data_IF_452802688837
#
_entry.id   IF_452802688837
#
_cell.length_a   1.000
_cell.length_b   1.000
_cell.length_c   1.000
_cell.angle_alpha   90.00
_cell.angle_beta   90.00
_cell.angle_gamma   90.00
#
_symmetry.space_group_name_H-M   'P 1'
#
loop_
_entity.id
_entity.type
_entity.pdbx_description
1 polymer ?
#
# COMPACT_ATOMS: atom_id res chain seq x y z
N UNK A 1 -0.47 -8.84 -13.55
CA UNK A 1 0.99 -8.80 -13.78
C UNK A 1 1.85 -9.47 -13.30
N UNK A 2 3.47 -9.43 -14.09
CA UNK A 2 4.27 -10.79 -13.50
C UNK A 2 4.85 -9.64 -12.02
N UNK A 3 4.46 -10.22 -10.82
CA UNK A 3 5.51 -9.54 -9.55
C UNK A 3 6.67 -8.90 -9.67
N UNK A 4 7.03 -7.77 -9.48
CA UNK A 4 8.20 -7.10 -8.91
C UNK A 4 8.45 -6.90 -7.51
N UNK A 5 9.69 -6.95 -7.21
CA UNK A 5 9.62 -6.69 -5.58
C UNK A 5 9.51 -5.75 -5.44
N UNK A 6 9.37 -4.93 -4.20
CA UNK A 6 9.52 -3.77 -3.54
C UNK A 6 10.99 -3.43 -3.62
N UNK A 7 11.51 -1.99 -3.83
CA UNK A 7 12.54 -1.42 -4.07
C UNK A 7 12.84 -0.05 -2.94
N UNK A 8 13.76 -0.60 -2.06
CA UNK A 8 13.88 0.47 -1.41
C UNK A 8 13.03 0.72 0.43
N UNK A 9 13.31 1.47 1.10
CA UNK A 9 12.52 1.09 2.44
C UNK A 9 11.23 1.50 2.32
N UNK A 10 11.25 2.81 1.34
CA UNK A 10 9.57 2.89 1.23
C UNK A 10 8.49 2.24 0.69
N UNK A 11 8.87 1.58 -0.21
CA UNK A 11 8.22 0.50 -0.87
C UNK A 11 8.03 -0.83 0.06
N UNK A 12 9.15 -0.97 0.49
CA UNK A 12 9.10 -1.99 1.19
C UNK A 12 8.27 -1.85 2.66
N UNK A 13 8.39 -0.94 3.09
CA UNK A 13 7.08 -0.54 4.06
C UNK A 13 5.85 -0.74 3.59
N UNK A 14 5.76 -0.04 2.41
CA UNK A 14 4.20 -0.02 1.96
C UNK A 14 3.85 -0.99 1.72
N UNK A 15 4.54 -2.52 0.96
CA UNK A 15 4.35 -3.51 0.78
C UNK A 15 4.34 -4.33 2.06
N UNK A 16 4.72 -4.24 3.01
CA UNK A 16 4.61 -4.95 4.19
C UNK A 16 3.19 -4.37 5.08
N UNK A 17 3.05 -3.04 5.38
CA UNK A 17 1.53 -2.59 5.46
C UNK A 17 0.51 -2.98 4.80
N UNK A 18 0.70 -3.69 3.74
CA UNK A 18 -0.54 -3.57 2.55
C UNK A 18 -1.04 -5.02 2.69
N UNK A 19 -0.01 -5.94 2.66
CA UNK A 19 0.41 -7.76 3.36
C UNK A 19 -0.28 -7.79 4.50
N UNK A 20 -0.37 -7.30 5.46
CA UNK A 20 -1.23 -6.93 7.27
C UNK A 20 -2.17 -6.65 6.96
N UNK A 21 -2.35 -5.66 5.65
CA UNK A 21 -3.93 -5.05 5.56
C UNK A 21 -5.16 -6.57 4.67
N UNK A 22 -3.96 -6.36 3.95
CA UNK A 22 -4.94 -7.55 2.84
C UNK A 22 -4.72 -9.21 2.73
N UNK A 23 -3.88 -9.74 4.06
CA UNK A 23 -3.42 -10.61 4.36
C UNK A 23 -2.78 -11.58 3.02
N UNK A 24 -1.94 -10.58 2.58
CA UNK A 24 -1.12 -11.33 1.35
C UNK A 24 -0.18 -11.72 1.76
N UNK A 25 0.42 -13.04 1.27
CA UNK A 25 1.89 -13.27 1.58
C UNK A 25 3.22 -12.44 0.52
N UNK A 26 2.51 -11.80 -0.94
CA UNK A 26 3.59 -11.13 -1.51
C UNK A 26 2.46 -9.95 -2.27
N UNK A 27 3.06 -9.10 -1.87
CA UNK A 27 2.71 -7.63 -2.67
C UNK A 27 3.65 -7.01 -3.59
N UNK A 28 3.46 -7.05 -4.61
CA UNK A 28 4.71 -6.05 -6.20
C UNK A 28 4.16 -4.61 -6.09
N UNK A 29 5.42 -4.10 -6.17
CA UNK A 29 5.60 -2.59 -6.61
C UNK A 29 4.72 -1.85 -7.42
N UNK A 30 3.64 -2.63 -8.20
CA UNK A 30 3.20 -2.34 -9.35
C UNK A 30 1.82 -2.63 -9.08
N UNK A 31 1.26 -4.01 -8.03
CA UNK A 31 0.08 -4.22 -8.01
C UNK A 31 -0.79 -3.35 -7.63
N UNK A 32 -2.13 -3.33 -7.54
CA UNK A 32 -3.01 -2.12 -7.40
C UNK A 32 -4.31 -2.78 -6.30
N UNK A 33 -3.90 -1.97 -5.48
CA UNK A 33 -4.45 -1.90 -3.74
C UNK A 33 -6.23 -2.58 -3.66
N UNK A 34 -6.85 -1.73 -5.05
CA UNK A 34 -8.28 -2.32 -5.14
C UNK A 34 -8.70 -3.36 -5.60
N UNK A 35 -7.74 -3.47 -6.56
CA UNK A 35 -7.70 -4.76 -7.60
C UNK A 35 -7.47 -6.43 -6.54
N UNK A 36 -6.91 -5.98 -5.61
CA UNK A 36 -6.16 -7.05 -4.19
C UNK A 36 -7.26 -7.72 -3.30
N UNK A 37 -8.48 -6.35 -3.71
CA UNK A 37 -9.50 -6.66 -2.33
C UNK A 37 -9.46 -5.74 -1.36
N UNK A 38 -8.44 -4.37 -1.75
CA UNK A 38 -8.42 -3.10 -0.46
C UNK A 38 -9.80 -2.37 -0.64
N UNK A 39 -10.34 -2.04 0.34
CA UNK A 39 -11.62 -0.84 0.35
C UNK A 39 -11.18 0.66 0.80
N UNK A 40 -12.21 1.19 0.66
CA UNK A 40 -12.03 2.72 1.91
C UNK A 40 -11.43 2.62 3.38
N UNK A 41 -11.87 1.75 3.90
CA UNK A 41 -11.74 1.58 5.45
C UNK A 41 -10.01 1.22 5.35
N UNK A 42 -9.60 0.36 4.27
CA UNK A 42 -8.05 0.42 4.60
C UNK A 42 -7.37 0.85 4.14
N UNK A 43 -7.92 1.47 3.28
CA UNK A 43 -7.06 3.21 2.57
C UNK A 43 -7.30 3.99 3.75
N UNK A 44 -7.96 3.93 4.56
CA UNK A 44 -7.82 5.13 5.69
C UNK A 44 -6.61 4.35 6.74
N UNK A 45 -6.64 3.19 7.41
CA UNK A 45 -6.01 2.74 8.17
C UNK A 45 -4.52 2.56 7.13
N UNK A 46 -4.14 2.15 5.80
CA UNK A 46 -3.41 2.63 5.51
C UNK A 46 -2.75 4.25 5.39
N UNK A 47 -2.97 4.97 5.45
CA UNK A 47 -2.71 6.27 4.76
C UNK A 47 -2.14 6.74 6.98
N UNK A 48 -2.91 6.32 7.79
CA UNK A 48 -2.59 6.54 9.21
C UNK A 48 -1.41 5.75 9.33
N UNK A 49 -0.93 4.54 9.28
CA UNK A 49 -0.23 3.69 9.20
C UNK A 49 0.89 4.45 8.79
N UNK A 50 1.51 4.60 7.52
CA UNK A 50 2.38 5.13 6.61
C UNK A 50 2.88 6.79 7.63
N UNK A 51 1.37 7.38 7.90
CA UNK A 51 2.17 8.60 8.66
C UNK A 51 3.06 8.33 10.00
N UNK A 52 2.54 6.89 10.45
CA UNK A 52 3.40 6.44 11.94
C UNK A 52 4.61 5.80 11.55
N UNK A 53 4.50 5.42 10.36
CA UNK A 53 5.51 4.60 10.19
C UNK A 53 7.06 5.06 9.55
N UNK A 54 6.52 6.11 8.85
CA UNK A 54 7.55 6.30 7.52
C UNK A 54 7.47 8.14 8.04
N UNK A 55 6.61 9.22 8.50
CA UNK A 55 6.07 10.40 9.25
C UNK A 55 5.88 11.32 7.37
N UNK A 56 5.14 9.61 6.57
CA UNK A 56 4.56 10.55 4.99
C UNK A 56 3.39 10.47 5.51
N UNK A 57 2.72 11.77 5.02
CA UNK A 57 1.40 12.09 4.49
C UNK A 57 0.82 11.96 3.70
N UNK A 58 0.20 10.80 3.27
CA UNK A 58 -0.40 10.50 1.66
C UNK A 58 -1.79 11.14 1.80
N UNK A 59 -2.28 11.79 0.47
CA UNK A 59 -3.69 12.52 0.78
C UNK A 59 -4.00 11.06 -0.02
N UNK A 60 -5.71 10.66 1.28
CA UNK A 60 -6.56 9.88 -0.02
C UNK A 60 -6.85 10.12 -0.78
N UNK A 61 -7.14 11.18 -1.32
CA UNK A 61 -7.66 11.45 -3.30
C UNK A 61 -6.56 10.74 -3.75
N UNK A 62 -4.88 10.81 -3.54
CA UNK A 62 -3.95 10.43 -4.40
C UNK A 62 -3.75 9.07 -4.76
N UNK A 63 -3.84 8.08 -3.48
CA UNK A 63 -4.04 6.92 -3.54
C UNK A 63 -5.27 6.13 -4.12
N UNK A 64 -6.08 7.14 -4.33
CA UNK A 64 -7.75 6.47 -5.50
C UNK A 64 -7.68 6.98 -6.56
N UNK A 65 -6.18 8.47 -7.06
CA UNK A 65 -6.40 8.83 -8.17
C UNK A 65 -4.94 7.62 -8.79
N UNK A 66 -4.42 7.12 -7.88
CA UNK A 66 -3.07 6.37 -8.24
C UNK A 66 -2.91 5.05 -7.56
N UNK A 67 -3.81 4.10 -7.53
CA UNK A 67 -3.60 2.98 -7.01
C UNK A 67 -2.59 1.89 -6.80
N UNK A 68 -1.48 2.26 -7.33
CA UNK A 68 -0.17 1.48 -7.70
C UNK A 68 1.12 2.23 -7.13
#
# INVERSE_FOLDING_TARGET
RAYEAPQGEIEEALAQIWQDLLGLAQIGRHDHFFEMGGHSLMAVQLVSRLRQVLDVEVPLRDLFAQPT
#
